data_IF_806783336919
#
_entry.id   IF_806783336919
#
_cell.length_a   1.000
_cell.length_b   1.000
_cell.length_c   1.000
_cell.angle_alpha   90.00
_cell.angle_beta   90.00
_cell.angle_gamma   90.00
#
_symmetry.space_group_name_H-M   'P 1'
#
loop_
_entity.id
_entity.type
_entity.pdbx_description
1 polymer ?
#
# COMPACT_ATOMS: atom_id res chain seq x y z
N UNK A 1 -2.01 -7.80 -11.90
CA UNK A 1 -2.67 -8.84 -10.96
C UNK A 1 -1.95 -8.71 -9.39
N UNK A 2 -2.53 -8.67 -8.56
CA UNK A 2 -1.69 -8.29 -7.48
C UNK A 2 -3.23 -8.59 -6.49
N UNK A 3 -2.99 -9.53 -5.26
CA UNK A 3 -1.92 -9.49 -3.95
C UNK A 3 -1.75 -10.86 -3.24
N UNK A 4 -0.52 -11.05 -3.59
CA UNK A 4 -0.21 -12.96 -2.83
C UNK A 4 0.22 -12.05 -1.33
N UNK A 5 0.06 -11.37 -0.60
CA UNK A 5 0.47 -10.81 0.60
C UNK A 5 -0.40 -9.71 1.37
N UNK A 6 -1.54 -9.54 1.17
CA UNK A 6 -2.18 -8.84 1.89
C UNK A 6 -3.30 -9.78 2.83
N UNK A 7 -3.17 -9.23 4.09
CA UNK A 7 -3.86 -9.98 5.37
C UNK A 7 -5.24 -9.66 5.10
N UNK A 8 -5.54 -8.33 5.00
CA UNK A 8 -7.02 -7.32 4.61
C UNK A 8 -7.13 -6.80 3.29
N UNK A 9 -8.26 -6.57 3.21
CA UNK A 9 -8.74 -6.15 1.66
C UNK A 9 -9.73 -4.88 2.01
N UNK A 10 -9.15 -3.74 1.53
CA UNK A 10 -9.97 -2.59 1.71
C UNK A 10 -11.15 -2.43 0.56
N UNK A 11 -12.01 -2.62 0.51
CA UNK A 11 -13.05 -2.41 -0.24
C UNK A 11 -13.63 -0.52 -0.19
N UNK A 12 -13.63 0.09 -1.20
CA UNK A 12 -13.89 1.44 -1.22
C UNK A 12 -15.11 1.65 -1.95
N UNK A 13 -16.24 2.18 -1.66
CA UNK A 13 -17.17 2.38 -2.58
C UNK A 13 -18.24 3.47 -2.42
N UNK A 14 -18.34 4.68 -3.21
CA UNK A 14 -18.88 6.07 -2.97
C UNK A 14 -20.74 5.58 -2.66
N UNK A 15 -20.99 6.67 -1.62
CA UNK A 15 -22.55 6.80 -1.43
C UNK A 15 -23.33 6.82 -2.75
N UNK A 16 -22.95 7.71 -3.70
CA UNK A 16 -23.64 8.38 -5.03
C UNK A 16 -24.05 7.15 -5.79
N UNK A 17 -23.42 6.22 -5.74
CA UNK A 17 -23.72 4.44 -6.28
C UNK A 17 -23.18 3.35 -5.91
N UNK A 18 -23.70 3.10 -4.59
CA UNK A 18 -23.48 2.09 -3.86
C UNK A 18 -22.97 0.66 -3.77
N UNK A 19 -22.19 -0.15 -4.47
CA UNK A 19 -22.61 -1.58 -4.42
C UNK A 19 -22.86 -1.66 -6.37
N UNK A 20 -22.09 -0.80 -7.39
CA UNK A 20 -22.62 -1.06 -8.57
C UNK A 20 -22.21 -2.45 -8.98
N UNK A 21 -22.95 -3.02 -10.22
CA UNK A 21 -22.92 -4.51 -10.98
C UNK A 21 -21.27 -4.91 -10.93
N UNK A 22 -20.49 -4.03 -11.66
CA UNK A 22 -19.33 -3.80 -11.57
C UNK A 22 -18.44 -4.33 -10.32
N UNK A 23 -18.87 -3.81 -9.45
CA UNK A 23 -18.12 -3.66 -8.21
C UNK A 23 -18.81 -4.68 -7.42
N UNK A 24 -19.80 -5.40 -7.30
CA UNK A 24 -20.45 -6.75 -6.85
C UNK A 24 -19.81 -8.09 -7.44
N UNK A 25 -19.18 -7.70 -8.78
CA UNK A 25 -18.53 -8.92 -9.66
C UNK A 25 -16.76 -8.87 -9.06
N UNK A 26 -16.37 -7.49 -8.60
CA UNK A 26 -15.04 -7.42 -8.35
C UNK A 26 -14.72 -8.36 -6.74
N UNK A 27 -16.16 -8.17 -5.85
CA UNK A 27 -16.45 -8.44 -4.31
C UNK A 27 -16.25 -9.94 -4.57
N UNK A 28 -17.35 -10.61 -5.89
CA UNK A 28 -17.22 -11.99 -5.81
C UNK A 28 -15.95 -12.50 -6.37
N UNK A 29 -15.20 -11.59 -6.31
CA UNK A 29 -13.53 -11.95 -7.57
C UNK A 29 -12.66 -12.10 -6.12
N UNK A 30 -12.80 -11.46 -5.55
CA UNK A 30 -11.79 -11.07 -3.88
C UNK A 30 -12.31 -12.17 -2.82
N UNK A 31 -13.54 -12.88 -2.84
CA UNK A 31 -13.76 -13.48 -2.07
C UNK A 31 -13.45 -14.79 -2.13
N UNK A 32 -13.06 -15.31 -3.11
CA UNK A 32 -12.35 -16.35 -3.22
C UNK A 32 -10.83 -16.70 -2.88
N UNK A 33 -10.35 -15.23 -2.51
CA UNK A 33 -8.81 -15.50 -1.55
C UNK A 33 -9.53 -15.35 -0.09
N UNK A 34 -10.65 -15.61 0.61
CA UNK A 34 -10.61 -15.65 1.78
C UNK A 34 -10.29 -14.72 2.72
N UNK A 35 -9.84 -13.22 2.33
CA UNK A 35 -9.63 -12.42 3.14
C UNK A 35 -10.35 -12.02 3.89
N UNK A 36 -9.83 -11.13 5.11
CA UNK A 36 -10.78 -10.21 5.53
C UNK A 36 -11.18 -9.04 5.16
N UNK A 37 -12.25 -8.61 4.76
CA UNK A 37 -12.48 -7.57 3.69
C UNK A 37 -13.14 -6.55 4.58
N UNK A 38 -12.98 -5.26 4.69
CA UNK A 38 -13.35 -4.01 4.95
C UNK A 38 -13.92 -3.80 4.17
N UNK A 39 -15.45 -3.22 4.71
CA UNK A 39 -16.12 -1.61 3.49
C UNK A 39 -16.09 -0.57 3.48
N UNK A 40 -15.59 0.38 3.40
CA UNK A 40 -15.25 1.89 3.63
C UNK A 40 -16.12 2.50 2.33
N UNK A 41 -17.29 3.34 3.13
CA UNK A 41 -18.26 3.90 1.83
C UNK A 41 -17.67 5.69 1.76
N UNK A 42 -17.19 6.06 0.87
CA UNK A 42 -16.60 7.26 0.74
C UNK A 42 -18.04 8.59 0.66
N UNK A 43 -17.89 9.56 0.38
CA UNK A 43 -18.31 10.60 0.27
C UNK A 43 -19.57 11.42 0.78
N UNK A 44 -19.23 10.60 1.85
CA UNK A 44 -20.66 10.56 3.01
C UNK A 44 -21.28 12.14 3.30
N UNK A 45 -19.73 13.22 2.78
CA UNK A 45 -20.72 14.64 2.96
C UNK A 45 -21.84 15.05 1.84
N UNK A 46 -22.12 13.88 1.33
CA UNK A 46 -23.16 13.86 -0.24
C UNK A 46 -24.51 13.80 0.68
N UNK A 47 -24.16 13.20 1.69
CA UNK A 47 -26.02 13.00 2.72
C UNK A 47 -26.11 13.94 3.29
N UNK A 48 -27.46 14.56 3.18
CA UNK A 48 -28.02 15.74 3.62
C UNK A 48 -28.92 15.10 4.83
N UNK A 49 -29.56 13.92 4.94
CA UNK A 49 -30.73 13.43 5.99
C UNK A 49 -29.91 12.38 6.38
N UNK A 50 -30.10 12.01 7.37
CA UNK A 50 -29.78 10.80 8.26
C UNK A 50 -30.43 9.90 8.03
N UNK A 51 -31.87 10.09 7.63
CA UNK A 51 -32.39 9.03 7.14
C UNK A 51 -32.03 7.85 5.74
N UNK A 52 -31.69 8.98 5.25
CA UNK A 52 -30.95 8.44 3.56
C UNK A 52 -29.42 7.32 3.90
N UNK A 53 -28.70 8.11 4.82
CA UNK A 53 -27.80 7.48 4.97
C UNK A 53 -27.94 6.03 5.87
N UNK A 54 -28.91 6.19 6.28
CA UNK A 54 -29.50 4.68 7.02
C UNK A 54 -29.63 3.84 5.85
N UNK A 55 -30.29 4.04 4.71
CA UNK A 55 -31.06 3.37 3.79
C UNK A 55 -29.81 2.69 3.11
N UNK A 56 -29.27 3.97 2.76
CA UNK A 56 -27.41 3.24 1.94
C UNK A 56 -27.17 2.23 2.77
N UNK A 57 -26.71 2.78 3.77
CA UNK A 57 -26.12 1.65 5.00
C UNK A 57 -26.68 0.13 5.04
N UNK A 58 -28.33 0.02 5.10
CA UNK A 58 -28.70 -0.76 4.78
C UNK A 58 -28.35 -1.96 3.66
N UNK A 59 -28.38 -1.10 2.34
CA UNK A 59 -28.03 -1.33 1.42
C UNK A 59 -27.02 -2.13 1.21
N UNK A 60 -26.17 -1.43 1.39
CA UNK A 60 -24.65 -1.74 1.64
C UNK A 60 -24.42 -3.37 2.30
N UNK A 61 -24.74 -2.94 4.07
CA UNK A 61 -24.75 -4.16 4.28
C UNK A 61 -25.53 -5.31 3.67
N UNK A 62 -26.87 -5.47 3.31
CA UNK A 62 -27.22 -6.35 2.35
C UNK A 62 -26.67 -6.88 1.36
N UNK A 63 -26.06 -6.01 0.67
CA UNK A 63 -25.62 -6.41 -0.65
C UNK A 63 -24.16 -7.84 -0.20
N UNK A 64 -23.29 -6.55 0.68
CA UNK A 64 -22.31 -7.41 1.37
C UNK A 64 -22.51 -8.82 1.72
N UNK A 65 -23.41 -9.10 2.81
CA UNK A 65 -23.78 -10.27 3.37
C UNK A 65 -24.26 -11.03 2.34
N UNK A 66 -24.87 -10.94 1.20
CA UNK A 66 -25.58 -11.94 0.13
C UNK A 66 -24.03 -12.01 -0.89
N UNK A 67 -22.87 -11.89 -0.78
CA UNK A 67 -21.75 -11.67 -1.78
C UNK A 67 -20.88 -12.07 -0.97
N UNK A 68 -20.58 -12.65 0.28
CA UNK A 68 -19.83 -12.55 1.39
C UNK A 68 -19.79 -13.67 1.93
N UNK A 69 -21.07 -14.53 1.76
CA UNK A 69 -21.80 -15.57 2.13
C UNK A 69 -22.02 -15.58 3.59
N UNK A 70 -22.55 -14.45 4.09
CA UNK A 70 -23.66 -14.30 5.53
C UNK A 70 -22.18 -13.52 6.45
N UNK A 71 -21.48 -13.46 5.87
CA UNK A 71 -20.52 -12.56 7.06
C UNK A 71 -20.74 -11.40 7.01
N UNK A 72 -20.79 -10.80 8.34
CA UNK A 72 -21.07 -9.23 8.50
C UNK A 72 -19.52 -8.79 8.86
N UNK A 73 -19.76 -7.77 7.79
CA UNK A 73 -18.40 -6.89 7.48
C UNK A 73 -18.62 -5.38 8.28
N UNK A 74 -17.17 -4.64 8.38
CA UNK A 74 -17.56 -3.78 9.10
C UNK A 74 -17.33 -2.61 7.81
N UNK A 75 -18.06 -1.62 7.97
CA UNK A 75 -18.22 -0.33 7.44
C UNK A 75 -18.05 0.88 7.82
N UNK A 76 -17.08 1.62 7.42
CA UNK A 76 -16.18 2.77 7.77
C UNK A 76 -17.12 4.03 6.87
N UNK A 77 -17.62 4.77 7.79
CA UNK A 77 -18.60 6.04 6.54
C UNK A 77 -16.96 6.97 6.53
N UNK A 78 -16.14 7.73 5.23
CA UNK A 78 -15.97 8.66 5.33
C UNK A 78 -15.72 9.68 4.25
N UNK A 79 -15.30 11.04 4.72
CA UNK A 79 -15.41 12.01 3.42
C UNK A 79 -14.09 11.77 3.30
N UNK A 80 -13.32 11.40 2.26
CA UNK A 80 -12.08 11.92 2.09
C UNK A 80 -11.56 13.35 1.62
N UNK A 81 -13.31 13.99 1.42
CA UNK A 81 -12.70 15.70 0.82
C UNK A 81 -12.81 16.48 2.55
N UNK A 82 -13.59 15.78 3.14
CA UNK A 82 -13.84 16.63 4.50
C UNK A 82 -12.94 16.01 5.57
N UNK A 83 -12.03 15.42 5.60
CA UNK A 83 -11.60 14.44 6.09
C UNK A 83 -11.77 13.81 7.29
N UNK A 84 -13.37 13.85 7.24
CA UNK A 84 -14.23 13.19 8.37
C UNK A 84 -14.45 11.64 8.58
N UNK A 85 -14.34 11.13 9.42
CA UNK A 85 -14.32 9.76 9.75
C UNK A 85 -12.56 9.24 9.16
N UNK A 86 -12.19 9.40 8.21
CA UNK A 86 -11.07 8.97 8.53
C UNK A 86 -9.92 8.47 9.88
N UNK A 87 -9.99 9.03 10.85
CA UNK A 87 -9.20 8.94 11.85
C UNK A 87 -9.62 7.49 13.11
N UNK A 88 -11.20 7.46 12.89
CA UNK A 88 -11.58 6.33 13.06
C UNK A 88 -11.74 5.03 12.09
N UNK A 89 -11.64 5.11 11.07
CA UNK A 89 -10.79 4.07 9.96
C UNK A 89 -9.28 3.74 10.26
N UNK A 90 -8.51 4.86 10.85
CA UNK A 90 -7.68 5.13 10.82
C UNK A 90 -6.86 4.11 11.96
N UNK A 91 -7.80 4.40 13.24
CA UNK A 91 -7.26 3.66 14.55
C UNK A 91 -8.09 2.23 14.80
N UNK A 92 -9.50 1.85 13.98
CA UNK A 92 -9.77 0.59 13.89
C UNK A 92 -8.54 0.31 12.95
N UNK A 93 -8.02 0.41 12.12
CA UNK A 93 -7.06 -0.38 11.02
C UNK A 93 -6.00 -0.22 12.37
N UNK A 94 -5.21 0.44 12.68
CA UNK A 94 -4.46 0.12 13.60
C UNK A 94 -4.32 -0.41 14.70
N UNK A 95 -5.48 -0.53 15.09
CA UNK A 95 -5.65 -1.37 16.23
C UNK A 95 -5.51 -2.89 15.82
N UNK A 96 -6.52 -3.19 14.73
CA UNK A 96 -6.13 -4.47 14.28
C UNK A 96 -5.19 -4.78 13.44
N UNK A 97 -4.53 -3.87 12.83
CA UNK A 97 -3.04 -4.07 12.43
C UNK A 97 -2.19 -4.51 14.13
N UNK A 98 -2.14 -3.54 15.21
CA UNK A 98 -1.68 -3.89 16.08
C UNK A 98 -1.29 -5.06 16.42
N UNK A 99 -2.21 -5.81 16.49
CA UNK A 99 -2.36 -7.25 16.92
C UNK A 99 -1.71 -8.09 16.01
N UNK A 100 -1.26 -7.79 14.54
CA UNK A 100 -0.29 -8.25 14.11
C UNK A 100 0.90 -7.84 14.02
N UNK A 101 0.89 -5.99 14.19
CA UNK A 101 1.63 -5.29 13.77
C UNK A 101 3.10 -4.62 14.85
N UNK A 102 2.69 -5.49 15.83
CA UNK A 102 3.97 -5.43 16.85
C UNK A 102 5.19 -6.07 16.00
N UNK A 103 4.81 -6.98 15.47
CA UNK A 103 5.86 -8.15 14.67
C UNK A 103 6.55 -7.11 13.56
N UNK A 104 5.63 -6.16 12.97
CA UNK A 104 6.37 -4.97 11.81
C UNK A 104 6.90 -3.93 12.50
N UNK A 105 6.32 -3.77 13.30
CA UNK A 105 6.74 -2.44 13.95
C UNK A 105 8.32 -2.59 14.76
N UNK A 106 8.71 -3.67 15.20
CA UNK A 106 9.72 -4.11 15.55
C UNK A 106 10.78 -4.42 14.49
N UNK A 107 10.79 -4.53 13.05
CA UNK A 107 11.73 -4.64 11.98
C UNK A 107 11.32 -3.30 11.30
N UNK A 108 10.74 -2.34 11.15
CA UNK A 108 10.42 -1.89 11.07
C UNK A 108 11.63 -0.34 11.15
N UNK A 109 11.88 -0.52 12.04
CA UNK A 109 13.20 0.32 12.88
C UNK A 109 14.14 -0.35 12.05
N UNK A 110 14.66 -1.75 12.50
CA UNK A 110 15.63 -2.32 12.51
C UNK A 110 15.89 -2.43 10.74
N UNK A 111 14.85 -2.41 10.01
CA UNK A 111 15.40 -2.41 8.40
C UNK A 111 15.78 -1.37 7.71
N UNK A 112 14.47 0.52 8.50
CA UNK A 112 15.25 1.54 8.15
C UNK A 112 16.79 2.12 8.36
N UNK A 113 17.53 1.42 9.33
CA UNK A 113 18.55 1.66 9.45
C UNK A 113 19.28 1.13 8.97
N UNK A 114 19.08 -0.64 8.22
CA UNK A 114 19.73 -1.27 7.82
C UNK A 114 19.58 -0.96 5.88
N UNK A 115 18.53 -0.27 5.90
CA UNK A 115 18.36 0.23 4.28
C UNK A 115 19.23 1.86 4.34
N UNK A 116 19.42 2.56 4.89
CA UNK A 116 20.31 3.62 5.11
C UNK A 116 21.93 3.47 5.44
N UNK A 117 22.19 2.32 5.87
CA UNK A 117 23.56 1.98 5.83
C UNK A 117 24.06 1.26 4.90
N UNK A 118 22.72 0.30 3.97
CA UNK A 118 23.12 -0.30 2.84
C UNK A 118 23.19 0.89 1.61
N UNK A 119 22.69 2.15 1.42
CA UNK A 119 22.68 2.73 0.34
C UNK A 119 24.21 3.60 0.64
N UNK A 120 24.64 4.29 1.70
CA UNK A 120 25.73 4.71 1.99
C UNK A 120 27.01 3.76 1.56
N UNK A 121 27.08 2.64 2.00
CA UNK A 121 27.97 1.62 1.60
C UNK A 121 28.35 1.40 -0.03
N UNK A 122 26.77 1.25 -0.60
CA UNK A 122 26.70 1.43 -1.84
C UNK A 122 27.27 2.61 -2.89
N UNK A 123 27.14 3.55 -2.33
CA UNK A 123 27.16 4.93 -2.81
C UNK A 123 29.62 4.71 -2.77
N UNK A 124 29.78 4.86 -1.29
CA UNK A 124 31.12 4.51 -1.25
C UNK A 124 31.55 3.25 -1.71
N UNK A 125 31.05 2.16 -2.44
CA UNK A 125 31.60 1.36 -3.15
C UNK A 125 31.63 1.52 -4.97
N UNK A 126 30.72 2.52 -4.69
CA UNK A 126 30.44 2.53 -6.20
C UNK A 126 31.81 3.95 -6.95
N UNK A 127 32.36 4.85 -5.78
CA UNK A 127 32.78 6.03 -6.01
C UNK A 127 33.95 5.13 -6.14
N UNK A 128 34.63 4.37 -5.31
CA UNK A 128 35.68 3.66 -4.82
C UNK A 128 36.03 3.13 -6.84
N UNK A 129 35.02 2.34 -7.09
CA UNK A 129 35.08 1.82 -8.39
C UNK A 129 35.34 2.64 -9.61
N UNK A 130 35.18 3.95 -9.26
CA UNK A 130 35.28 4.87 -10.41
C UNK A 130 36.54 5.41 -10.41
N UNK A 131 37.12 5.30 -9.51
CA UNK A 131 38.49 5.80 -8.96
C UNK A 131 39.28 4.59 -9.75
N UNK A 132 38.81 3.21 -9.38
CA UNK A 132 40.12 2.34 -10.30
C UNK A 132 39.98 2.37 -11.22
N UNK A 133 38.75 2.36 -11.63
CA UNK A 133 38.41 2.30 -13.51
C UNK A 133 39.37 3.59 -14.00
N UNK A 134 39.14 4.81 -13.44
CA UNK A 134 39.88 6.01 -13.90
C UNK A 134 41.36 5.44 -13.95
N UNK A 135 41.51 5.04 -13.00
CA UNK A 135 43.36 4.65 -12.76
C UNK A 135 43.72 3.87 -13.76
N UNK A 136 42.74 2.76 -13.91
CA UNK A 136 43.32 1.85 -15.06
C UNK A 136 43.19 2.52 -16.63
N UNK A 137 42.58 3.46 -16.90
CA UNK A 137 42.35 4.09 -17.75
C UNK A 137 43.84 4.76 -18.02
N UNK A 138 44.21 5.75 -16.75
CA UNK A 138 45.08 6.46 -16.73
C UNK A 138 46.58 5.43 -17.10
N UNK A 139 46.52 4.38 -16.53
CA UNK A 139 47.68 3.43 -16.71
C UNK A 139 47.81 3.05 -18.09
N UNK A 140 46.57 3.15 -18.90
CA UNK A 140 46.70 2.36 -20.23
C UNK A 140 47.53 3.74 -21.30
N UNK A 141 46.52 4.50 -21.06
CA UNK A 141 47.38 5.93 -22.01
C UNK A 141 49.12 6.35 -21.44
N UNK A 142 49.32 5.69 -20.11
CA UNK A 142 50.89 6.19 -20.02
C UNK A 142 51.33 5.04 -20.78
N UNK A 143 50.77 3.91 -20.56
CA UNK A 143 52.05 2.74 -21.90
C UNK A 143 51.86 2.77 -22.97
N UNK A 144 50.75 3.45 -23.53
CA UNK A 144 50.93 4.10 -25.50
C UNK A 144 51.55 4.98 -25.40
N UNK A 145 52.45 6.16 -24.54
CA UNK A 145 52.62 7.24 -24.24
C UNK A 145 54.08 6.68 -24.43
N UNK A 146 54.36 5.75 -23.24
CA UNK A 146 55.82 5.00 -23.25
C UNK A 146 56.18 4.37 -24.71
N UNK A 147 55.35 3.72 -24.76
CA UNK A 147 55.71 2.77 -26.08
C UNK A 147 55.91 3.88 -27.51
N UNK A 148 55.29 4.60 -27.85
CA UNK A 148 55.10 5.76 -28.78
C UNK A 148 56.91 6.73 -28.38
N UNK A 149 57.27 6.73 -27.12
CA UNK A 149 58.79 7.25 -27.46
C UNK A 149 59.55 6.53 -27.62
N UNK A 150 59.73 5.21 -27.43
CA UNK A 150 60.50 4.01 -27.44
C UNK A 150 60.60 3.43 -28.94
N UNK A 151 60.03 3.91 -30.10
CA UNK A 151 60.26 4.00 -31.65
C UNK A 151 61.36 5.05 -32.02
#
# INVERSE_FOLDING_TARGET
>A
HFIPRSDYILFVTSVDRPFSESERLFLVRIHQWRKKVLIILNKIDQIQKDTDKEKILNYVRSNAHQVLDDITVPIFQISSLKSIGINLLENYLRTELNDKTKLKLKLENPLGIAERIFDKYLAIVHERKQILVNDEQILFILHSDVDEYRR
#
